data_IF_995407149972
#
_entry.id   IF_995407149972
#
_cell.length_a   1.000
_cell.length_b   1.000
_cell.length_c   1.000
_cell.angle_alpha   90.00
_cell.angle_beta   90.00
_cell.angle_gamma   90.00
#
_symmetry.space_group_name_H-M   'P 1'
#
loop_
_entity.id
_entity.type
_entity.pdbx_description
1 polymer ?
#
# COMPACT_ATOMS: atom_id res chain seq x y z
N UNK A 1 -5.37 -0.06 -16.75
CA UNK A 1 -5.04 -0.17 -15.22
C UNK A 1 -3.46 0.02 -15.04
N UNK A 2 -2.05 -0.38 -15.62
CA UNK A 2 -1.31 0.51 -15.07
C UNK A 2 -0.90 1.75 -14.82
N UNK A 3 -1.28 2.25 -15.99
CA UNK A 3 -0.59 3.62 -16.36
C UNK A 3 -1.49 4.47 -15.37
N UNK A 4 -2.69 4.24 -15.06
CA UNK A 4 -3.48 5.12 -13.84
C UNK A 4 -3.05 4.53 -12.27
N UNK A 5 -2.65 3.74 -12.29
CA UNK A 5 -1.72 3.25 -10.86
C UNK A 5 -0.39 3.54 -10.96
N UNK A 6 0.40 3.52 -12.25
CA UNK A 6 1.50 4.18 -12.04
C UNK A 6 1.26 5.81 -11.71
N UNK A 7 0.46 6.77 -12.24
CA UNK A 7 -0.02 7.96 -12.14
C UNK A 7 -0.62 8.10 -10.52
N UNK A 8 -1.02 7.33 -9.79
CA UNK A 8 -1.75 7.27 -8.30
C UNK A 8 -0.31 7.36 -7.55
N UNK A 9 0.31 6.34 -7.82
CA UNK A 9 1.59 6.31 -7.22
C UNK A 9 2.70 7.30 -6.82
N UNK A 10 2.59 8.09 -8.39
CA UNK A 10 3.43 9.59 -8.48
C UNK A 10 3.04 10.39 -7.46
N UNK A 11 1.44 10.61 -7.71
CA UNK A 11 0.72 11.24 -7.02
C UNK A 11 1.08 11.44 -5.35
N UNK A 12 0.85 10.43 -4.89
CA UNK A 12 0.86 10.01 -3.91
C UNK A 12 2.62 10.31 -3.46
N UNK A 13 3.60 10.30 -4.11
CA UNK A 13 4.90 9.97 -4.22
C UNK A 13 5.42 11.61 -4.26
N UNK A 14 5.05 12.69 -4.44
CA UNK A 14 4.64 13.78 -4.60
C UNK A 14 4.47 14.40 -3.24
N UNK A 15 2.74 14.15 -2.83
CA UNK A 15 2.35 14.78 -1.49
C UNK A 15 3.61 14.53 -0.41
N UNK A 16 4.30 13.40 -0.42
CA UNK A 16 4.94 12.61 0.87
C UNK A 16 6.10 13.40 1.56
N UNK A 17 6.97 14.34 -0.03
CA UNK A 17 8.04 15.00 -0.33
C UNK A 17 7.71 15.96 0.22
N UNK A 18 6.67 16.80 0.30
CA UNK A 18 5.81 18.23 -0.01
C UNK A 18 6.07 18.52 1.70
N UNK A 19 6.13 20.10 1.79
CA UNK A 19 5.66 20.76 2.98
C UNK A 19 4.62 20.84 2.85
N UNK A 20 3.45 20.85 3.87
CA UNK A 20 2.03 21.52 3.50
C UNK A 20 1.58 22.55 3.32
N UNK A 21 2.49 23.60 3.95
CA UNK A 21 2.31 24.89 3.61
C UNK A 21 2.91 25.37 2.27
N UNK A 22 2.91 24.70 1.27
CA UNK A 22 3.72 24.53 0.00
C UNK A 22 2.30 25.11 -0.31
N UNK A 23 2.03 26.78 -0.92
CA UNK A 23 0.99 26.86 -1.44
C UNK A 23 0.77 25.93 -2.65
N UNK A 24 1.49 25.02 -2.84
CA UNK A 24 0.52 23.79 -4.39
C UNK A 24 0.18 22.62 -4.01
N UNK A 25 0.64 22.28 -2.50
CA UNK A 25 -0.11 21.41 -1.71
C UNK A 25 -1.62 20.66 -1.96
N UNK A 26 -2.14 21.74 -2.14
CA UNK A 26 -4.16 21.47 -2.06
C UNK A 26 -4.15 21.07 -3.91
N UNK A 27 -3.62 21.56 -4.52
CA UNK A 27 -3.03 21.26 -5.94
C UNK A 27 -2.56 19.56 -6.03
N UNK A 28 -1.71 19.29 -5.45
CA UNK A 28 -1.16 17.83 -5.06
C UNK A 28 -2.00 16.81 -4.87
N UNK A 29 -2.70 17.31 -3.58
CA UNK A 29 -3.73 16.57 -2.54
C UNK A 29 -5.09 16.33 -3.86
N UNK A 30 -5.32 17.40 -4.34
CA UNK A 30 -6.41 17.11 -5.62
C UNK A 30 -6.33 16.13 -6.78
N UNK A 31 -5.12 15.97 -7.06
CA UNK A 31 -4.58 15.23 -8.02
C UNK A 31 -4.08 13.83 -7.75
N UNK A 32 -3.38 13.68 -6.52
CA UNK A 32 -3.69 12.36 -6.04
C UNK A 32 -5.48 11.82 -5.51
N UNK A 33 -6.29 12.51 -5.09
CA UNK A 33 -7.24 12.25 -5.12
C UNK A 33 -8.07 11.78 -6.36
N UNK A 34 -7.61 12.74 -7.19
CA UNK A 34 -8.26 12.06 -8.95
C UNK A 34 -7.75 10.95 -9.33
N UNK A 35 -6.48 10.54 -9.07
CA UNK A 35 -5.90 9.51 -9.75
C UNK A 35 -6.02 8.15 -9.04
N UNK A 36 -6.47 8.14 -7.46
CA UNK A 36 -6.95 7.21 -6.67
C UNK A 36 -8.30 6.58 -7.16
N UNK A 37 -9.03 7.86 -7.76
CA UNK A 37 -10.23 7.82 -8.18
C UNK A 37 -10.67 7.24 -9.49
N UNK A 38 -9.92 7.90 -10.46
CA UNK A 38 -9.53 6.99 -11.52
C UNK A 38 -8.75 5.72 -11.64
N UNK A 39 -7.94 5.19 -10.56
CA UNK A 39 -7.63 3.73 -10.73
C UNK A 39 -8.63 3.08 -10.21
N UNK A 40 -9.49 3.52 -9.08
CA UNK A 40 -10.58 2.91 -8.52
C UNK A 40 -11.13 2.47 -9.30
N UNK A 41 -11.80 3.57 -10.36
CA UNK A 41 -12.79 3.35 -11.52
C UNK A 41 -12.61 2.35 -12.54
N UNK A 42 -11.57 2.14 -12.44
CA UNK A 42 -10.71 1.51 -13.71
C UNK A 42 -10.42 -0.71 -13.07
N UNK A 43 -10.54 -0.45 -11.71
CA UNK A 43 -10.61 -1.55 -11.31
C UNK A 43 -11.90 -2.04 -10.92
N UNK A 44 -13.21 -1.42 -11.19
CA UNK A 44 -14.39 -1.35 -10.94
C UNK A 44 -14.84 -2.13 -12.32
N UNK A 45 -14.47 -1.46 -13.33
CA UNK A 45 -14.60 -1.77 -14.85
C UNK A 45 -14.02 -2.80 -15.26
N UNK A 46 -12.75 -3.41 -14.42
CA UNK A 46 -12.01 -4.75 -14.74
C UNK A 46 -13.04 -5.75 -14.18
N UNK A 47 -13.19 -5.39 -12.53
CA UNK A 47 -13.97 -6.80 -11.80
C UNK A 47 -15.45 -6.90 -12.40
N UNK A 48 -15.99 -6.24 -13.02
CA UNK A 48 -17.38 -6.03 -13.48
C UNK A 48 -17.21 -6.67 -14.86
N UNK A 49 -16.08 -6.92 -15.27
CA UNK A 49 -16.02 -6.79 -17.08
C UNK A 49 -16.49 -9.13 -16.96
N UNK A 50 -17.09 -9.68 -17.76
CA UNK A 50 -17.40 -10.94 -17.95
C UNK A 50 -15.81 -11.97 -18.14
N UNK A 51 -15.84 -13.25 -17.73
CA UNK A 51 -14.39 -13.60 -18.07
C UNK A 51 -14.59 -14.30 -18.65
N UNK A 52 -14.05 -14.35 -19.94
CA UNK A 52 -14.39 -14.69 -21.33
C UNK A 52 -13.18 -16.14 -21.57
N UNK A 53 -11.91 -15.85 -20.96
CA UNK A 53 -11.19 -16.77 -21.03
C UNK A 53 -10.42 -16.69 -19.49
N UNK A 54 -9.86 -17.87 -19.24
CA UNK A 54 -8.70 -18.22 -18.22
C UNK A 54 -7.65 -17.14 -17.87
N UNK A 55 -7.01 -16.73 -18.93
CA UNK A 55 -5.85 -15.89 -18.99
C UNK A 55 -7.22 -13.99 -17.52
N UNK A 56 -8.37 -13.93 -18.07
CA UNK A 56 -9.17 -12.93 -17.40
C UNK A 56 -8.91 -12.89 -15.90
N UNK A 57 -8.67 -14.10 -15.12
CA UNK A 57 -9.44 -14.40 -13.47
C UNK A 57 -7.88 -14.07 -13.28
N UNK A 58 -6.28 -14.09 -13.42
CA UNK A 58 -5.35 -13.41 -12.89
C UNK A 58 -5.66 -11.98 -12.81
N UNK A 59 -6.18 -11.53 -14.05
CA UNK A 59 -6.07 -9.44 -14.59
C UNK A 59 -7.00 -9.06 -12.66
N UNK A 60 -7.91 -9.84 -12.99
CA UNK A 60 -9.18 -9.68 -12.16
C UNK A 60 -8.65 -9.71 -10.52
N UNK A 61 -8.38 -11.11 -10.07
CA UNK A 61 -7.69 -11.26 -8.76
C UNK A 61 -6.47 -9.82 -8.73
N UNK A 62 -5.33 -9.57 -9.14
CA UNK A 62 -4.51 -8.37 -8.98
C UNK A 62 -5.46 -7.42 -8.75
N UNK A 63 -6.41 -6.94 -9.61
CA UNK A 63 -7.14 -5.79 -9.25
C UNK A 63 -7.89 -5.42 -8.39
N UNK A 64 -8.30 -6.84 -7.85
CA UNK A 64 -8.93 -6.83 -6.39
C UNK A 64 -8.31 -7.03 -5.36
N UNK A 65 -6.98 -7.32 -5.26
CA UNK A 65 -5.79 -7.23 -4.51
C UNK A 65 -5.57 -5.60 -4.58
N UNK A 66 -5.17 -4.70 -5.29
CA UNK A 66 -5.03 -3.66 -5.85
C UNK A 66 -5.93 -2.55 -5.29
N UNK A 67 -7.56 -3.14 -5.29
CA UNK A 67 -8.27 -2.43 -4.81
C UNK A 67 -8.20 -2.18 -3.18
N UNK A 68 -8.17 -3.00 -2.31
CA UNK A 68 -7.84 -3.74 -0.89
C UNK A 68 -6.95 -3.34 -0.57
N UNK A 69 -5.71 -2.86 -0.94
CA UNK A 69 -4.70 -2.59 -0.74
C UNK A 69 -4.94 -0.60 -0.83
N UNK A 70 -5.25 0.22 -1.88
CA UNK A 70 -5.42 1.46 -1.64
C UNK A 70 -6.85 1.54 -0.71
N UNK A 71 -7.69 0.94 -0.74
CA UNK A 71 -8.58 1.11 0.63
C UNK A 71 -8.50 0.93 1.85
N UNK A 72 -7.26 0.02 2.61
CA UNK A 72 -7.13 -0.84 3.72
C UNK A 72 -7.08 0.48 4.32
N UNK A 73 -7.42 1.07 5.32
CA UNK A 73 -6.97 2.00 7.13
C UNK A 73 -6.31 1.79 7.75
N UNK A 74 -5.08 0.47 7.37
CA UNK A 74 -4.10 0.17 8.52
C UNK A 74 -3.09 -0.54 7.77
N UNK A 75 -1.70 -0.04 8.41
CA UNK A 75 -0.60 -0.50 8.02
C UNK A 75 -0.47 -2.28 8.63
N UNK A 76 -1.32 -2.68 9.41
CA UNK A 76 -1.58 -3.73 9.53
C UNK A 76 -2.16 -4.82 8.25
N UNK A 77 -3.14 -4.19 8.09
CA UNK A 77 -4.14 -4.74 6.56
C UNK A 77 -3.09 -4.91 5.47
N UNK A 78 -2.92 -3.59 5.21
CA UNK A 78 -1.72 -3.78 4.27
C UNK A 78 -0.51 -4.47 3.55
N UNK A 79 -0.17 -4.86 5.22
CA UNK A 79 0.90 -5.57 5.07
C UNK A 79 0.46 -6.74 4.84
N UNK A 80 -0.59 -7.32 5.58
CA UNK A 80 -1.20 -8.79 5.46
C UNK A 80 -1.66 -8.93 4.00
N UNK A 81 -2.10 -8.01 3.29
CA UNK A 81 -2.90 -7.88 1.69
C UNK A 81 -1.53 -8.08 0.93
N UNK A 82 -0.99 -7.08 1.14
CA UNK A 82 0.19 -7.32 0.28
C UNK A 82 1.25 -8.68 0.34
N UNK A 83 1.32 -9.55 1.36
CA UNK A 83 2.37 -10.57 1.60
C UNK A 83 1.38 -11.79 0.93
N UNK A 84 0.15 -11.22 0.21
CA UNK A 84 -1.01 -12.20 -0.23
C UNK A 84 0.39 -12.59 -1.87
N UNK A 85 0.84 -11.57 -2.34
CA UNK A 85 1.52 -11.22 -3.26
C UNK A 85 2.97 -12.27 -3.55
N UNK A 86 3.42 -12.90 -2.30
CA UNK A 86 4.53 -14.15 -2.38
C UNK A 86 4.06 -15.27 -1.62
N UNK A 87 2.85 -14.88 -1.08
CA UNK A 87 2.34 -16.38 -0.61
C UNK A 87 1.92 -17.47 -1.78
N UNK A 88 0.74 -16.57 -2.26
CA UNK A 88 0.08 -17.14 -3.09
C UNK A 88 -0.04 -16.53 -4.86
N UNK A 89 1.26 -16.41 -5.32
CA UNK A 89 1.62 -15.98 -6.52
C UNK A 89 1.40 -16.48 -7.40
N UNK A 90 1.12 -17.72 -7.93
CA UNK A 90 0.27 -18.91 -8.53
C UNK A 90 -0.88 -18.41 -9.11
N UNK A 91 -1.82 -17.41 -8.02
CA UNK A 91 -3.32 -16.68 -8.49
C UNK A 91 -3.24 -15.52 -9.23
N UNK A 92 -1.73 -14.86 -9.65
CA UNK A 92 -1.50 -13.96 -10.31
C UNK A 92 -0.38 -13.62 -11.60
N UNK A 93 -0.47 -15.21 -12.29
CA UNK A 93 0.29 -15.70 -12.91
C UNK A 93 -0.41 -15.96 -14.17
N UNK A 94 0.09 -15.96 -15.37
CA UNK A 94 -1.12 -16.57 -16.24
C UNK A 94 -0.01 -17.37 -16.85
N UNK A 95 -0.56 -18.56 -17.58
CA UNK A 95 0.16 -20.11 -17.53
C UNK A 95 -0.35 -20.21 -18.96
N UNK A 96 -0.83 -19.38 -20.02
CA UNK A 96 -1.41 -19.22 -21.06
C UNK A 96 -0.19 -19.33 -22.21
N UNK A 97 -0.04 -20.35 -22.88
CA UNK A 97 1.74 -20.05 -23.69
C UNK A 97 1.35 -19.40 -25.41
N UNK A 98 -0.14 -18.62 -25.18
CA UNK A 98 -0.62 -17.88 -26.44
C UNK A 98 0.00 -16.73 -26.46
N UNK A 99 0.25 -15.96 -27.34
CA UNK A 99 0.45 -14.40 -27.63
C UNK A 99 -0.55 -13.48 -26.88
N UNK A 100 -2.09 -14.03 -26.48
CA UNK A 100 -2.72 -13.10 -25.76
C UNK A 100 -2.22 -13.49 -24.14
N UNK A 101 -1.45 -14.59 -23.65
CA UNK A 101 -1.30 -15.36 -22.87
C UNK A 101 -0.14 -14.58 -22.25
N UNK A 102 1.01 -14.53 -22.78
CA UNK A 102 2.26 -13.55 -22.73
C UNK A 102 1.88 -12.03 -22.34
N UNK A 103 1.22 -11.37 -23.26
CA UNK A 103 0.47 -9.80 -23.51
C UNK A 103 -0.12 -10.06 -21.61
N UNK A 104 -0.74 -10.84 -21.43
CA UNK A 104 -1.52 -10.51 -20.11
C UNK A 104 0.01 -11.07 -18.68
N UNK A 105 0.60 -11.60 -18.84
CA UNK A 105 1.32 -11.65 -18.37
C UNK A 105 2.21 -11.24 -17.59
N UNK A 106 2.94 -10.13 -19.04
CA UNK A 106 3.64 -9.07 -19.43
C UNK A 106 2.50 -7.61 -18.21
N UNK A 107 1.59 -8.14 -18.79
CA UNK A 107 0.57 -6.68 -17.61
C UNK A 107 0.57 -6.72 -16.52
N UNK A 108 0.66 -8.51 -16.01
CA UNK A 108 0.75 -9.07 -14.63
C UNK A 108 1.90 -8.32 -13.62
N UNK A 109 3.19 -8.70 -14.55
CA UNK A 109 4.38 -8.60 -14.05
C UNK A 109 4.82 -6.60 -14.11
N UNK A 110 4.18 -6.14 -14.96
CA UNK A 110 4.24 -4.65 -14.39
C UNK A 110 3.59 -4.12 -13.50
N UNK A 111 2.27 -5.00 -13.23
CA UNK A 111 0.94 -4.59 -12.16
C UNK A 111 1.71 -4.69 -11.01
N UNK A 112 2.52 -5.43 -10.44
CA UNK A 112 3.33 -6.01 -9.54
C UNK A 112 4.30 -5.47 -9.27
N UNK A 113 5.27 -4.63 -10.24
CA UNK A 113 6.38 -3.84 -9.81
C UNK A 113 5.29 -2.61 -9.52
N UNK A 114 4.35 -2.26 -10.00
CA UNK A 114 3.37 -0.85 -9.41
C UNK A 114 2.90 -1.39 -7.93
N UNK A 115 2.63 -2.34 -7.61
CA UNK A 115 2.11 -3.00 -6.39
C UNK A 115 3.38 -2.84 -4.98
N UNK A 116 4.68 -3.06 -5.81
CA UNK A 116 5.81 -3.24 -4.96
C UNK A 116 6.11 -1.83 -4.84
N UNK A 117 6.22 -0.55 -5.82
CA UNK A 117 6.26 0.56 -5.08
C UNK A 117 5.37 1.04 -4.69
N UNK A 118 3.87 1.11 -4.52
CA UNK A 118 2.98 1.19 -3.36
C UNK A 118 3.34 0.99 -2.26
N UNK A 119 4.18 -0.49 -1.59
CA UNK A 119 4.55 -0.69 -0.63
C UNK A 119 5.72 0.12 -0.34
N UNK A 120 6.17 0.64 -1.13
CA UNK A 120 7.40 1.59 -1.00
C UNK A 120 6.89 3.10 -0.04
N UNK A 121 5.96 3.47 -0.28
CA UNK A 121 4.99 4.60 -0.08
C UNK A 121 5.41 4.48 1.74
N UNK A 122 5.48 5.72 1.76
CA UNK A 122 4.88 6.33 3.31
C UNK A 122 4.13 5.74 4.22
N UNK A 123 3.34 6.44 4.00
CA UNK A 123 1.77 6.07 3.76
C UNK A 123 1.66 4.63 4.91
N UNK A 124 1.89 3.66 4.68
CA UNK A 124 1.89 2.49 5.20
C UNK A 124 2.84 1.86 5.99
N UNK A 125 3.93 2.57 6.17
CA UNK A 125 4.82 2.13 6.84
C UNK A 125 4.38 2.42 8.61
N UNK A 126 4.80 1.22 9.42
CA UNK A 126 4.55 1.64 10.58
C UNK A 126 5.13 2.80 11.21
N UNK A 127 4.55 3.80 11.77
CA UNK A 127 5.77 4.70 12.67
C UNK A 127 6.21 3.86 13.85
N UNK A 128 7.80 3.83 14.16
CA UNK A 128 7.91 3.35 15.12
C UNK A 128 7.44 3.71 16.45
N UNK A 129 6.86 3.32 17.23
CA UNK A 129 6.09 3.29 18.45
C UNK A 129 7.36 4.71 19.38
N UNK A 130 6.66 5.50 19.57
CA UNK A 130 7.32 6.53 20.57
C UNK A 130 7.82 5.94 21.85
N UNK A 131 8.96 5.36 22.05
CA UNK A 131 10.00 4.63 22.87
C UNK A 131 9.37 5.69 24.03
N UNK A 132 8.59 5.29 25.05
CA UNK A 132 7.83 5.95 26.34
C UNK A 132 9.65 6.24 27.28
N UNK A 133 9.75 7.06 27.55
CA UNK A 133 11.65 7.44 28.32
C UNK A 133 11.49 6.19 29.13
N UNK A 134 12.54 5.11 29.11
CA UNK A 134 12.82 4.09 30.39
C UNK A 134 12.67 5.12 31.84
N UNK A 135 11.64 5.01 32.29
CA UNK A 135 11.98 5.54 33.77
C UNK A 135 12.51 5.24 34.73
N UNK A 136 14.12 6.00 34.45
CA UNK A 136 15.47 5.78 35.37
C UNK A 136 14.87 6.38 36.74
N UNK A 137 13.70 6.54 37.30
CA UNK A 137 13.52 7.39 38.64
C UNK A 137 13.79 6.09 39.55
N UNK A 138 14.79 6.05 39.89
CA UNK A 138 15.69 5.13 41.07
C UNK A 138 15.24 5.76 42.43
N UNK A 139 13.51 6.14 43.09
CA UNK A 139 12.78 6.29 44.42
C UNK A 139 13.26 5.21 45.63
N UNK A 140 14.25 5.02 45.97
CA UNK A 140 14.34 4.33 47.00
C UNK A 140 13.93 5.00 48.26
N UNK A 141 12.96 4.02 49.37
CA UNK A 141 12.22 4.77 50.33
C UNK A 141 13.38 4.93 51.37
N UNK A 142 13.22 6.50 51.24
CA UNK A 142 14.25 6.63 52.58
C UNK A 142 13.90 6.33 54.55
N UNK A 143 14.29 5.34 54.78
CA UNK A 143 14.09 5.10 56.06
C UNK A 143 14.39 6.13 57.27
N UNK A 144 13.51 6.40 58.03
CA UNK A 144 14.11 7.42 58.99
C UNK A 144 15.17 6.78 60.23
N UNK A 145 16.35 7.85 60.23
CA UNK A 145 17.23 7.31 61.24
C UNK A 145 16.37 7.44 62.85
N UNK A 146 16.69 6.76 63.58
CA UNK A 146 16.08 7.62 65.21
C UNK A 146 17.81 7.84 65.67
N UNK A 147 17.46 8.71 66.42
CA UNK A 147 18.92 9.40 66.96
C UNK A 147 18.63 9.24 68.46
N UNK A 148 19.56 8.45 69.44
CA UNK A 148 19.09 8.54 70.79
C UNK A 148 19.94 9.64 71.67
N UNK A 149 19.08 10.06 72.27
CA UNK A 149 19.36 10.94 73.41
C UNK A 149 18.77 10.25 75.02
#
# INVERSE_FOLDING_TARGET
MNGALAQYIECERDIECVNSFDPAFVAWVSDAETARKNVLDRIASITAAPVSRAADKPLQRISLLTRALITCKTGTDFTALYALLGSHDHFFVCFENDPVGHRVQQMLEVHQDHVHAMADLGEFAEDPLPLAPLDNGSDLPSTPVAAPA
#
